data_IF_094955935480
#
_entry.id   IF_094955935480
#
_cell.length_a   1.000
_cell.length_b   1.000
_cell.length_c   1.000
_cell.angle_alpha   90.00
_cell.angle_beta   90.00
_cell.angle_gamma   90.00
#
_symmetry.space_group_name_H-M   'P 1'
#
loop_
_entity.id
_entity.type
_entity.pdbx_description
1 polymer ?
#
# COMPACT_ATOMS: atom_id res chain seq x y z
N UNK A 1 5.96 13.95 13.10
CA UNK A 1 4.86 12.95 13.05
C UNK A 1 5.11 11.42 12.52
N UNK A 2 4.70 10.49 13.12
CA UNK A 2 5.11 9.26 12.60
C UNK A 2 4.16 8.52 11.88
N UNK A 3 5.03 7.87 11.23
CA UNK A 3 4.23 7.37 9.19
C UNK A 3 2.81 7.23 9.90
N UNK A 4 2.61 6.13 10.91
CA UNK A 4 1.22 5.19 11.39
C UNK A 4 0.17 7.07 11.74
N UNK A 5 0.48 7.91 12.72
CA UNK A 5 0.18 8.49 12.44
C UNK A 5 -1.21 9.32 11.78
N UNK A 6 -0.33 9.83 10.36
CA UNK A 6 -0.08 10.28 8.65
C UNK A 6 -1.33 9.14 8.32
N UNK A 7 -0.67 8.25 8.01
CA UNK A 7 -1.60 7.04 7.75
C UNK A 7 -3.26 7.26 8.34
N UNK A 8 -2.95 6.96 9.61
CA UNK A 8 -4.65 6.75 10.28
C UNK A 8 -5.67 8.21 10.19
N UNK A 9 -4.70 9.00 9.87
CA UNK A 9 -5.42 10.89 9.90
C UNK A 9 -5.84 10.49 8.04
N UNK A 10 -5.60 10.22 7.54
CA UNK A 10 -5.94 9.63 5.68
C UNK A 10 -6.82 8.60 5.77
N UNK A 11 -6.94 8.10 6.31
CA UNK A 11 -8.21 6.64 6.26
C UNK A 11 -9.24 7.17 6.97
N UNK A 12 -9.09 8.16 8.02
CA UNK A 12 -10.45 8.47 8.69
C UNK A 12 -10.61 9.89 8.01
N UNK A 13 -10.07 10.46 7.03
CA UNK A 13 -10.87 11.55 6.43
C UNK A 13 -11.81 10.48 5.52
N UNK A 14 -10.87 9.14 4.83
CA UNK A 14 -11.38 8.45 3.52
C UNK A 14 -13.01 7.95 3.93
N UNK A 15 -12.94 7.44 5.14
CA UNK A 15 -13.99 7.08 6.17
C UNK A 15 -15.36 8.11 5.97
N UNK A 16 -15.17 9.10 5.65
CA UNK A 16 -15.83 10.41 6.33
C UNK A 16 -16.76 10.45 4.60
N UNK A 17 -15.89 10.05 4.21
CA UNK A 17 -16.78 10.46 2.10
C UNK A 17 -17.64 9.71 2.23
N UNK A 18 -18.65 10.26 1.24
CA UNK A 18 -19.51 9.10 0.30
C UNK A 18 -18.93 8.67 -0.20
N UNK A 19 -19.17 7.15 -0.63
CA UNK A 19 -19.40 6.46 -1.13
C UNK A 19 -18.49 6.59 -3.03
N UNK A 20 -19.42 7.62 -3.69
CA UNK A 20 -19.18 8.28 -4.45
C UNK A 20 -18.29 9.55 -4.67
N UNK A 21 -17.80 10.16 -3.60
CA UNK A 21 -16.75 11.38 -3.46
C UNK A 21 -15.90 11.33 -3.92
N UNK A 22 -15.26 11.77 -5.55
CA UNK A 22 -14.32 11.63 -6.09
C UNK A 22 -13.23 12.34 -5.14
N UNK A 23 -12.70 13.00 -4.30
CA UNK A 23 -12.11 13.34 -3.13
C UNK A 23 -11.28 12.03 -2.82
N UNK A 24 -12.05 11.03 -2.87
CA UNK A 24 -11.21 9.73 -2.29
C UNK A 24 -9.78 9.61 -3.13
N UNK A 25 -9.71 9.87 -4.46
CA UNK A 25 -8.52 9.52 -5.24
C UNK A 25 -7.77 10.48 -4.82
N UNK A 26 -7.87 11.77 -3.96
CA UNK A 26 -6.78 12.55 -3.78
C UNK A 26 -6.53 11.96 -2.51
N UNK A 27 -6.77 11.82 -1.51
CA UNK A 27 -6.51 10.88 -0.17
C UNK A 27 -6.16 9.60 -0.48
N UNK A 28 -6.00 8.77 -1.92
CA UNK A 28 -5.19 7.64 -1.94
C UNK A 28 -3.96 8.16 -2.55
N UNK A 29 -3.74 9.28 -3.33
CA UNK A 29 -2.73 9.68 -3.56
C UNK A 29 -1.72 10.40 -2.47
N UNK A 30 -2.87 11.02 -1.42
CA UNK A 30 -1.91 11.35 -0.40
C UNK A 30 -1.11 10.34 0.59
N UNK A 31 -2.25 8.96 0.59
CA UNK A 31 -1.89 7.67 1.12
C UNK A 31 -0.95 6.96 0.58
N UNK A 32 -0.86 7.23 -0.96
CA UNK A 32 0.60 6.88 -1.87
C UNK A 32 1.89 6.99 -1.21
N UNK A 33 1.99 8.23 -1.39
CA UNK A 33 2.59 9.51 -1.10
C UNK A 33 3.83 8.86 -0.02
N UNK A 34 2.64 8.83 1.29
CA UNK A 34 3.45 8.68 2.52
C UNK A 34 3.59 7.57 2.52
N UNK A 35 2.95 6.47 2.29
CA UNK A 35 3.70 5.31 2.22
C UNK A 35 5.13 5.04 1.18
N UNK A 36 5.11 5.77 0.00
CA UNK A 36 6.51 5.26 -0.99
C UNK A 36 7.01 6.30 0.10
N UNK A 37 7.37 7.44 0.81
CA UNK A 37 8.53 8.27 1.51
C UNK A 37 9.70 7.87 2.01
N UNK A 38 9.35 6.75 3.06
CA UNK A 38 10.10 5.83 3.58
C UNK A 38 9.78 4.26 3.57
N UNK A 39 10.29 3.00 2.43
CA UNK A 39 10.15 2.11 2.77
C UNK A 39 10.23 1.17 3.69
N UNK A 40 11.19 1.56 4.53
CA UNK A 40 11.69 0.82 6.17
C UNK A 40 10.43 1.21 7.06
N UNK A 41 10.52 2.39 6.94
CA UNK A 41 9.25 2.77 7.95
C UNK A 41 7.89 2.01 7.53
N UNK A 42 7.60 1.83 6.39
CA UNK A 42 6.40 1.51 5.98
C UNK A 42 6.42 -0.38 5.84
N UNK A 43 7.30 -0.80 5.43
CA UNK A 43 7.75 -2.18 5.46
C UNK A 43 7.50 -2.87 7.45
N UNK A 44 7.74 -1.91 8.49
CA UNK A 44 8.01 -1.99 9.40
C UNK A 44 6.61 -1.81 9.87
N UNK A 45 5.74 -0.90 9.40
CA UNK A 45 4.22 -0.70 9.96
C UNK A 45 3.29 -1.44 9.46
N UNK A 46 3.30 -2.11 8.32
CA UNK A 46 2.57 -2.89 7.53
C UNK A 46 2.87 -4.42 8.23
N UNK A 47 4.22 -4.85 8.72
CA UNK A 47 4.57 -6.10 9.10
C UNK A 47 3.87 -6.80 10.79
N UNK A 48 3.49 -5.23 11.78
CA UNK A 48 3.07 -5.11 13.27
C UNK A 48 2.03 -5.08 12.60
N UNK A 49 1.56 -4.11 11.57
CA UNK A 49 -0.17 -4.59 11.54
C UNK A 49 -0.93 -5.34 11.68
N UNK A 50 -2.09 -5.05 12.85
CA UNK A 50 -3.01 -6.30 13.23
C UNK A 50 -3.99 -5.53 12.57
N UNK A 51 -4.39 -4.83 12.10
CA UNK A 51 -5.79 -3.93 11.96
C UNK A 51 -5.91 -4.25 10.32
N UNK A 52 -6.58 -5.23 9.93
CA UNK A 52 -7.02 -5.43 8.59
C UNK A 52 -7.98 -4.03 8.13
N UNK A 53 -8.81 -3.63 8.48
CA UNK A 53 -9.33 -2.45 7.86
C UNK A 53 -8.94 -1.56 7.39
N UNK A 54 -7.59 -1.25 8.63
CA UNK A 54 -6.22 -0.12 7.96
C UNK A 54 -5.58 -0.25 6.52
N UNK A 55 -5.14 -2.12 6.79
CA UNK A 55 -4.70 -3.01 5.36
C UNK A 55 -5.49 -2.78 4.04
N UNK A 56 -7.08 -2.96 4.50
CA UNK A 56 -7.80 -3.07 3.15
C UNK A 56 -7.45 -1.58 2.57
N UNK A 57 -7.78 -0.51 3.26
CA UNK A 57 -7.15 0.71 2.64
C UNK A 57 -6.62 1.11 2.12
N UNK A 58 -5.42 0.59 2.65
CA UNK A 58 -3.92 0.85 1.62
C UNK A 58 -3.62 -0.11 0.70
N UNK A 59 -4.51 -1.39 0.94
CA UNK A 59 -4.38 -2.35 -0.58
C UNK A 59 -5.34 -1.58 -1.71
N UNK A 60 -5.85 -0.32 -1.67
CA UNK A 60 -6.59 -0.06 -2.27
C UNK A 60 -5.41 1.21 -3.58
N UNK A 61 -4.60 1.17 -2.72
CA UNK A 61 -2.95 2.99 -3.10
C UNK A 61 -1.58 1.76 -3.16
N UNK A 62 -1.31 0.40 -3.30
CA UNK A 62 -0.61 -0.93 -3.28
C UNK A 62 -0.10 -1.03 -4.79
N UNK A 63 -0.42 -0.91 -5.53
CA UNK A 63 0.16 -0.52 -6.99
C UNK A 63 0.77 0.63 -7.23
N UNK A 64 0.39 1.96 -6.83
CA UNK A 64 1.16 2.65 -6.89
C UNK A 64 2.01 3.12 -5.75
N UNK A 65 1.99 2.51 -4.47
CA UNK A 65 3.54 2.36 -3.42
C UNK A 65 4.21 1.18 -4.12
N UNK A 66 4.10 0.00 -4.87
CA UNK A 66 4.94 -0.89 -5.44
C UNK A 66 5.61 -0.51 -6.64
N UNK A 67 4.95 0.65 -7.71
CA UNK A 67 5.45 0.85 -8.61
C UNK A 67 6.53 2.62 -8.18
N UNK A 68 6.06 3.07 -7.14
CA UNK A 68 6.51 4.29 -6.51
C UNK A 68 8.24 3.54 -5.73
N UNK A 69 7.86 2.48 -4.93
CA UNK A 69 9.29 2.48 -4.19
C UNK A 69 9.92 1.66 -5.34
N UNK A 70 9.60 0.84 -5.90
CA UNK A 70 9.91 -0.37 -7.07
C UNK A 70 10.76 -1.16 -6.45
N UNK A 71 10.47 -1.65 -4.94
CA UNK A 71 11.05 -2.53 -4.14
C UNK A 71 10.89 -3.87 -3.87
N UNK A 72 12.13 -5.51 -3.81
CA UNK A 72 11.73 -6.49 -3.70
C UNK A 72 11.11 -6.65 -2.51
N UNK A 73 11.83 -6.08 -1.51
CA UNK A 73 11.69 -5.92 0.20
C UNK A 73 10.12 -5.31 0.09
N UNK A 74 9.24 -4.61 0.00
CA UNK A 74 8.33 -4.52 -0.09
C UNK A 74 6.94 -5.03 -0.90
N UNK A 75 7.22 -5.88 -2.41
CA UNK A 75 6.86 -7.02 -2.68
C UNK A 75 6.62 -8.23 -1.17
N UNK A 76 7.51 -8.64 -1.07
CA UNK A 76 7.66 -10.01 0.17
C UNK A 76 7.22 -9.62 1.33
N UNK A 77 7.01 -8.53 1.51
CA UNK A 77 6.20 -7.39 2.44
C UNK A 77 4.71 -7.85 2.40
N UNK A 78 3.97 -7.70 1.33
CA UNK A 78 2.92 -7.96 0.66
C UNK A 78 2.50 -9.19 0.63
N UNK A 79 3.39 -10.15 0.12
CA UNK A 79 3.19 -11.60 0.37
C UNK A 79 3.24 -12.25 1.87
N UNK A 80 3.67 -11.64 2.58
CA UNK A 80 3.63 -11.73 4.08
C UNK A 80 2.00 -11.16 4.36
N UNK A 81 1.65 -10.20 4.13
CA UNK A 81 0.26 -9.69 4.46
C UNK A 81 -1.36 -10.71 4.14
N UNK A 82 -0.49 -11.08 2.60
CA UNK A 82 -1.69 -11.54 1.86
C UNK A 82 -1.64 -13.07 2.81
N UNK A 83 -0.56 -13.64 3.65
CA UNK A 83 -0.89 -14.76 3.91
C UNK A 83 -1.56 -14.57 5.68
N UNK A 84 -1.49 -13.02 5.94
CA UNK A 84 -2.06 -12.76 7.36
C UNK A 84 -3.65 -12.49 7.05
N UNK A 85 -4.05 -11.82 5.68
CA UNK A 85 -5.12 -11.49 5.22
C UNK A 85 -5.52 -11.67 4.20
N UNK A 86 -5.28 -13.20 4.34
CA UNK A 86 -6.31 -14.23 2.77
C UNK A 86 -6.79 -13.62 2.02
N UNK A 87 -8.49 -13.01 2.97
CA UNK A 87 -9.52 -12.37 2.24
C UNK A 87 -9.41 -11.14 1.23
N UNK A 88 -8.25 -10.58 1.35
CA UNK A 88 -7.91 -9.34 1.18
C UNK A 88 -7.60 -9.59 -0.77
N UNK A 89 -7.31 -10.81 -0.86
CA UNK A 89 -7.60 -11.46 -2.53
C UNK A 89 -6.03 -10.65 -3.12
N UNK A 90 -4.96 -10.14 -2.22
CA UNK A 90 -3.54 -9.48 -3.24
C UNK A 90 -2.99 -10.00 -4.06
N UNK A 91 -3.12 -11.44 -4.14
CA UNK A 91 -2.95 -12.09 -5.19
C UNK A 91 -2.14 -11.55 -6.85
N UNK A 92 -3.22 -11.02 -7.81
CA UNK A 92 -2.99 -10.57 -8.43
C UNK A 92 -2.53 -9.32 -8.09
N UNK A 93 -2.57 -8.26 -7.20
CA UNK A 93 -1.41 -7.56 -6.88
C UNK A 93 -0.13 -7.63 -6.75
N UNK A 94 0.50 -8.90 -6.18
CA UNK A 94 1.75 -9.07 -5.78
C UNK A 94 2.11 -9.33 -7.69
N UNK A 95 1.58 -9.92 -8.41
CA UNK A 95 1.89 -10.36 -9.36
C UNK A 95 2.58 -9.24 -10.86
N UNK A 96 1.62 -8.21 -10.49
CA UNK A 96 1.62 -7.12 -11.04
C UNK A 96 2.74 -6.23 -10.70
N UNK A 97 3.09 -6.42 -9.81
CA UNK A 97 4.31 -5.32 -8.88
C UNK A 97 5.19 -6.40 -9.32
N UNK A 98 5.42 -7.74 -8.80
CA UNK A 98 6.93 -8.67 -9.73
C UNK A 98 7.06 -8.15 -11.22
N UNK A 99 6.18 -8.42 -12.07
CA UNK A 99 5.65 -7.71 -13.42
C UNK A 99 7.10 -6.51 -14.05
N UNK A 100 6.03 -5.28 -13.04
CA UNK A 100 6.71 -4.05 -12.99
C UNK A 100 8.36 -4.09 -12.47
N UNK A 101 8.44 -4.94 -11.73
CA UNK A 101 10.47 -4.99 -11.35
C UNK A 101 10.96 -5.29 -12.55
N UNK A 102 10.72 -6.75 -12.88
CA UNK A 102 11.43 -7.88 -13.87
C UNK A 102 11.48 -6.95 -15.33
N UNK A 103 10.75 -6.01 -15.69
CA UNK A 103 10.43 -5.67 -17.10
C UNK A 103 11.32 -4.44 -17.09
N UNK A 104 11.87 -4.06 -15.81
CA UNK A 104 12.85 -2.92 -15.79
C UNK A 104 14.78 -3.31 -16.14
N UNK A 105 14.63 -4.92 -16.01
CA UNK A 105 15.96 -5.27 -15.96
C UNK A 105 16.14 -5.96 -17.45
N UNK A 106 15.39 -6.16 -18.24
CA UNK A 106 15.46 -6.42 -19.32
C UNK A 106 15.87 -5.91 -20.26
N UNK A 107 15.55 -4.16 -20.10
CA UNK A 107 15.53 -2.76 -21.13
C UNK A 107 17.17 -2.24 -20.96
N UNK A 108 18.10 -2.85 -20.08
CA UNK A 108 19.76 -2.62 -19.64
C UNK A 108 20.59 -3.38 -20.15
#
# INVERSE_FOLDING_TARGET
MTLATDIYAIISKIEKLHFEDPKVYDYWDDLAQVLSADEKATIQFLSRSEDKEIIDHICSVFDDVAYNLNSHEFILCIESLQTKFPDLLLAPMIEAAREAINLDEDES
#
